data_IF_796186608128
#
_entry.id   IF_796186608128
#
_cell.length_a   1.000
_cell.length_b   1.000
_cell.length_c   1.000
_cell.angle_alpha   90.00
_cell.angle_beta   90.00
_cell.angle_gamma   90.00
#
_symmetry.space_group_name_H-M   'P 1'
#
loop_
_entity.id
_entity.type
_entity.pdbx_description
1 polymer ?
#
# COMPACT_ATOMS: atom_id res chain seq x y z
N UNK A 1 0.22 61.00 -1.89
CA UNK A 1 -0.50 60.13 -2.15
C UNK A 1 0.36 58.59 -3.13
N UNK A 2 0.49 57.85 -2.36
CA UNK A 2 1.56 56.34 -3.00
C UNK A 2 1.17 55.42 -2.29
N UNK A 3 0.29 55.28 -1.83
CA UNK A 3 0.42 53.59 -1.02
C UNK A 3 1.32 52.19 -2.16
N UNK A 4 2.43 52.20 -1.44
CA UNK A 4 3.41 50.57 -1.60
C UNK A 4 2.09 49.54 -1.15
N UNK A 5 1.12 48.61 -1.21
CA UNK A 5 0.47 47.76 -1.02
C UNK A 5 1.52 46.63 -1.02
N UNK A 6 1.61 46.24 0.61
CA UNK A 6 2.31 44.82 0.80
C UNK A 6 1.45 44.04 0.42
N UNK A 7 1.71 43.23 -0.77
CA UNK A 7 0.86 41.80 -0.84
C UNK A 7 1.58 40.93 -0.39
N UNK A 8 1.18 40.40 1.03
CA UNK A 8 1.30 39.17 1.79
C UNK A 8 0.70 37.98 0.81
N UNK A 9 1.47 37.03 0.13
CA UNK A 9 1.02 36.08 -0.37
C UNK A 9 0.41 34.89 0.74
N UNK A 10 -0.98 34.92 0.79
CA UNK A 10 -1.12 33.91 2.06
C UNK A 10 -0.43 32.33 2.05
N UNK A 11 -0.42 31.97 2.74
CA UNK A 11 0.71 30.53 2.83
C UNK A 11 0.14 29.48 2.02
N UNK A 12 0.52 28.87 1.04
CA UNK A 12 -0.46 28.07 0.75
C UNK A 12 -0.61 26.81 1.18
N UNK A 13 -1.94 27.12 1.23
CA UNK A 13 -2.76 25.57 2.17
C UNK A 13 -2.42 24.24 1.56
N UNK A 14 -1.87 23.40 2.48
CA UNK A 14 -1.52 22.03 2.16
C UNK A 14 -2.30 21.58 1.24
N UNK A 15 -2.21 21.47 -0.18
CA UNK A 15 -3.38 21.01 -1.07
C UNK A 15 -3.49 19.50 -0.58
N UNK A 16 -4.59 19.42 0.03
CA UNK A 16 -5.51 18.54 0.64
C UNK A 16 -5.19 17.00 -0.34
N UNK A 17 -4.43 16.14 -0.41
CA UNK A 17 -4.63 15.17 -1.90
C UNK A 17 -5.76 14.53 -1.52
N UNK A 18 -6.60 14.19 -2.87
CA UNK A 18 -7.49 14.18 -2.41
C UNK A 18 -8.08 12.62 -2.66
N UNK A 19 -8.86 11.95 -1.74
CA UNK A 19 -8.41 10.34 -1.12
C UNK A 19 -8.46 9.17 -2.56
N UNK A 20 -6.85 9.25 -2.67
CA UNK A 20 -6.56 7.97 -3.31
C UNK A 20 -7.61 6.58 -3.57
N UNK A 21 -8.66 6.90 -4.37
CA UNK A 21 -9.63 5.87 -4.49
C UNK A 21 -8.99 4.46 -4.68
N UNK A 22 -8.72 3.38 -3.90
CA UNK A 22 -7.64 1.97 -4.77
C UNK A 22 -8.82 1.21 -5.73
N UNK A 23 -9.40 1.72 -5.75
CA UNK A 23 -10.04 1.24 -7.01
C UNK A 23 -9.63 1.32 -8.68
N UNK A 24 -8.38 1.81 -8.73
CA UNK A 24 -8.23 1.99 -9.80
C UNK A 24 -6.61 1.52 -10.24
N UNK A 25 -6.19 0.92 -9.10
CA UNK A 25 -5.39 0.06 -9.19
C UNK A 25 -5.16 -1.19 -9.46
N UNK A 26 -4.10 -1.61 -10.53
CA UNK A 26 -4.58 -2.94 -11.24
C UNK A 26 -4.84 -4.28 -10.36
N UNK A 27 -6.17 -4.82 -10.75
CA UNK A 27 -6.82 -6.45 -9.90
C UNK A 27 -5.91 -6.82 -8.84
N UNK A 28 -4.14 -7.46 -9.74
CA UNK A 28 -3.81 -8.38 -8.53
C UNK A 28 -3.10 -7.50 -7.48
N UNK A 29 -2.75 -6.11 -7.67
CA UNK A 29 -1.96 -5.37 -6.80
C UNK A 29 -3.30 -5.22 -5.76
N UNK A 30 -4.46 -4.67 -6.08
CA UNK A 30 -5.89 -4.47 -5.22
C UNK A 30 -6.29 -6.03 -4.23
N UNK A 31 -5.71 -7.42 -4.79
CA UNK A 31 -6.81 -7.95 -4.33
C UNK A 31 -5.45 -8.79 -3.43
N UNK A 32 -4.28 -8.25 -3.34
CA UNK A 32 -3.14 -9.07 -2.71
C UNK A 32 -3.16 -7.97 -1.22
N UNK A 33 -3.45 -6.64 -2.15
CA UNK A 33 -3.61 -6.15 -0.67
C UNK A 33 -4.45 -6.58 0.46
N UNK A 34 -5.40 -6.80 0.04
CA UNK A 34 -7.03 -7.23 0.76
C UNK A 34 -6.21 -8.28 1.69
N UNK A 35 -6.00 -9.14 0.76
CA UNK A 35 -5.49 -10.61 1.63
C UNK A 35 -4.09 -10.22 2.55
N UNK A 36 -3.79 -9.46 2.08
CA UNK A 36 -2.15 -9.07 3.08
C UNK A 36 -2.82 -8.45 4.80
N UNK A 37 -3.81 -7.64 4.32
CA UNK A 37 -4.43 -6.89 5.60
C UNK A 37 -5.07 -8.22 6.36
N UNK A 38 -5.62 -8.93 5.33
CA UNK A 38 -6.48 -10.53 6.08
C UNK A 38 -5.67 -11.18 7.08
N UNK A 39 -4.09 -11.42 6.52
CA UNK A 39 -3.07 -12.48 6.94
C UNK A 39 -2.60 -11.68 7.91
N UNK A 40 -2.35 -10.42 8.02
CA UNK A 40 -1.70 -9.69 8.85
C UNK A 40 -2.38 -9.87 10.47
N UNK A 41 -3.86 -9.19 10.12
CA UNK A 41 -4.68 -9.28 11.43
C UNK A 41 -5.07 -10.47 12.14
N UNK A 42 -5.22 -12.08 10.65
CA UNK A 42 -5.56 -13.60 11.01
C UNK A 42 -4.12 -13.90 11.73
N UNK A 43 -3.13 -13.61 11.88
CA UNK A 43 -1.57 -13.51 12.33
C UNK A 43 -2.03 -13.45 14.33
N UNK A 44 -3.16 -12.53 14.75
CA UNK A 44 -3.66 -11.96 15.88
C UNK A 44 -4.79 -12.15 16.33
N UNK A 45 -5.33 -12.58 15.59
CA UNK A 45 -6.83 -13.78 15.44
C UNK A 45 -7.12 -14.90 16.36
N UNK A 46 -8.06 -15.34 16.74
CA UNK A 46 -8.28 -16.42 17.18
C UNK A 46 -9.77 -16.82 15.91
N UNK A 47 -9.89 -18.37 16.29
CA UNK A 47 -11.11 -18.59 15.36
C UNK A 47 -12.62 -18.12 15.77
N UNK A 48 -12.38 -17.28 17.01
CA UNK A 48 -14.07 -16.58 17.44
C UNK A 48 -13.35 -15.41 17.54
N UNK A 49 -12.47 -14.44 17.13
CA UNK A 49 -12.33 -13.25 17.39
C UNK A 49 -12.94 -12.16 15.73
N UNK A 50 -13.30 -11.56 16.50
CA UNK A 50 -13.73 -9.98 15.42
C UNK A 50 -12.53 -9.10 14.28
N UNK A 51 -12.69 -9.17 13.67
CA UNK A 51 -11.87 -8.08 12.65
C UNK A 51 -11.11 -7.20 13.90
N UNK A 52 -11.78 -6.47 14.39
CA UNK A 52 -11.54 -5.37 15.04
C UNK A 52 -10.71 -5.68 16.61
N UNK A 53 -10.76 -6.69 17.10
CA UNK A 53 -10.36 -7.51 17.91
C UNK A 53 -8.77 -7.56 17.75
N UNK A 54 -8.63 -8.43 16.45
CA UNK A 54 -7.40 -8.75 15.64
C UNK A 54 -6.60 -7.47 15.42
N UNK A 55 -7.26 -6.74 14.89
CA UNK A 55 -6.66 -5.38 14.74
C UNK A 55 -5.73 -4.72 15.70
N UNK A 56 -6.98 -4.72 16.88
CA UNK A 56 -6.22 -4.62 18.38
C UNK A 56 -4.77 -4.68 18.70
N UNK A 57 -5.28 -6.17 18.27
CA UNK A 57 -3.85 -7.17 18.94
C UNK A 57 -2.63 -6.83 18.01
N UNK A 58 -2.63 -6.48 17.01
CA UNK A 58 -1.66 -6.55 16.52
C UNK A 58 -0.79 -5.11 16.57
N UNK A 59 -1.95 -3.91 16.86
CA UNK A 59 -1.51 -2.50 17.26
C UNK A 59 -1.09 -2.88 18.44
N UNK A 60 -0.98 -3.50 19.09
CA UNK A 60 -0.14 -3.66 20.57
C UNK A 60 0.61 -4.51 20.36
N UNK A 61 0.56 -5.67 19.75
CA UNK A 61 2.10 -6.00 19.09
C UNK A 61 3.01 -5.22 18.44
N UNK A 62 2.60 -4.60 17.73
CA UNK A 62 3.42 -3.98 16.98
C UNK A 62 4.35 -2.54 18.05
N UNK A 63 3.46 -2.40 19.08
CA UNK A 63 3.92 -1.24 20.02
C UNK A 63 4.76 -1.84 21.23
N UNK A 64 4.79 -3.00 21.13
CA UNK A 64 6.01 -4.08 22.58
C UNK A 64 7.36 -4.14 21.93
N UNK A 65 7.69 -4.19 20.71
CA UNK A 65 8.82 -4.28 20.14
C UNK A 65 9.73 -2.79 19.85
N UNK A 66 10.83 -2.77 19.48
CA UNK A 66 11.70 -1.97 19.51
C UNK A 66 11.23 -0.72 18.27
N UNK A 67 10.34 -0.62 17.58
CA UNK A 67 9.93 -0.11 16.45
C UNK A 67 8.50 0.80 16.92
N UNK A 68 8.36 0.83 18.23
CA UNK A 68 7.10 1.34 18.49
C UNK A 68 7.00 3.26 18.07
N UNK A 69 8.23 4.33 18.56
CA UNK A 69 7.95 5.38 18.18
C UNK A 69 7.63 5.42 16.56
N UNK A 70 7.71 4.63 15.52
CA UNK A 70 7.41 4.66 14.14
C UNK A 70 6.02 4.08 13.96
N UNK A 71 5.61 2.99 15.05
CA UNK A 71 4.24 2.55 14.86
C UNK A 71 3.29 3.52 15.44
N UNK A 72 3.36 4.39 16.61
CA UNK A 72 2.77 5.45 16.85
C UNK A 72 2.79 6.44 15.97
N UNK A 73 3.70 6.69 15.27
CA UNK A 73 3.76 8.00 14.14
C UNK A 73 2.97 7.61 13.02
N UNK A 74 2.78 6.34 12.60
CA UNK A 74 1.91 5.49 11.73
C UNK A 74 0.06 5.81 11.99
N UNK A 75 -0.15 5.13 13.32
CA UNK A 75 -1.33 5.35 13.98
C UNK A 75 -2.10 6.83 13.54
N UNK A 76 -0.56 7.94 14.05
CA UNK A 76 -1.42 9.50 14.26
C UNK A 76 -1.40 10.14 12.69
N UNK A 77 -1.09 9.26 11.63
CA UNK A 77 -1.45 9.85 10.38
C UNK A 77 -2.42 9.87 9.96
N UNK A 78 -2.60 10.59 9.63
CA UNK A 78 -3.98 11.43 9.02
C UNK A 78 -4.20 10.86 7.60
N UNK A 79 -5.18 10.46 7.20
CA UNK A 79 -5.57 9.79 5.50
C UNK A 79 -4.65 8.63 5.37
N UNK A 80 -4.80 7.52 4.79
CA UNK A 80 -3.93 6.25 4.57
C UNK A 80 -3.08 6.43 3.27
N UNK A 81 -2.77 7.96 2.80
CA UNK A 81 -3.00 8.00 1.25
C UNK A 81 -1.94 9.23 1.35
N UNK A 82 -1.55 10.04 2.79
CA UNK A 82 -0.34 10.96 2.95
C UNK A 82 0.41 10.40 2.40
N UNK A 83 1.45 11.06 1.22
CA UNK A 83 3.22 10.91 1.07
C UNK A 83 3.80 10.27 2.35
N UNK A 84 3.55 11.39 3.26
CA UNK A 84 3.98 11.45 4.61
C UNK A 84 3.73 9.93 5.35
N UNK A 85 2.16 9.61 5.21
CA UNK A 85 1.99 7.66 5.99
C UNK A 85 3.22 7.18 5.29
N UNK A 86 3.11 7.21 3.96
CA UNK A 86 3.45 6.13 3.07
C UNK A 86 5.37 6.09 3.38
N UNK A 87 5.46 7.18 3.66
CA UNK A 87 6.77 7.28 4.11
C UNK A 87 7.38 6.59 5.76
N UNK A 88 6.32 7.01 6.30
CA UNK A 88 6.04 6.52 7.85
C UNK A 88 5.92 4.80 7.64
N UNK A 89 5.43 4.32 7.03
CA UNK A 89 5.03 2.92 6.87
C UNK A 89 6.30 2.60 6.39
N UNK A 90 7.21 3.27 4.94
CA UNK A 90 8.44 2.64 4.80
C UNK A 90 9.40 2.67 5.69
N UNK A 91 9.21 3.60 6.73
CA UNK A 91 10.52 3.55 7.94
C UNK A 91 10.10 2.41 9.07
N UNK A 92 8.28 1.67 9.04
CA UNK A 92 8.08 0.54 10.11
C UNK A 92 8.61 -0.34 9.25
N UNK A 93 8.58 -0.88 8.24
CA UNK A 93 8.85 -1.61 7.50
C UNK A 93 11.27 -1.91 7.77
N UNK A 94 11.68 -0.97 7.07
CA UNK A 94 13.03 -0.82 7.75
C UNK A 94 13.24 -1.47 8.95
N UNK A 95 12.28 -0.75 10.11
CA UNK A 95 12.75 -0.76 11.19
C UNK A 95 12.72 -2.20 11.84
N UNK A 96 11.75 -2.76 11.10
CA UNK A 96 10.92 -4.17 11.41
C UNK A 96 12.44 -5.04 10.93
N UNK A 97 12.57 -5.18 9.60
CA UNK A 97 13.47 -5.62 9.00
C UNK A 97 15.55 -5.88 10.05
N UNK A 98 15.46 -4.41 10.64
CA UNK A 98 16.24 -4.35 11.23
C UNK A 98 16.38 -4.44 12.78
N UNK A 99 15.36 -5.47 13.00
CA UNK A 99 15.05 -6.25 14.54
C UNK A 99 14.25 -7.35 14.15
N UNK A 100 14.71 -8.20 13.60
CA UNK A 100 13.90 -9.33 12.52
C UNK A 100 13.37 -10.17 14.05
N UNK A 101 14.10 -10.15 15.21
CA UNK A 101 13.89 -11.52 16.58
C UNK A 101 12.44 -11.05 17.04
N UNK A 102 12.08 -9.72 17.29
CA UNK A 102 10.70 -9.84 17.78
C UNK A 102 9.83 -9.49 16.65
N UNK A 103 10.07 -9.11 15.41
CA UNK A 103 8.84 -9.02 14.05
C UNK A 103 9.03 -10.31 13.24
N UNK A 104 9.48 -11.42 13.35
CA UNK A 104 9.54 -12.39 12.62
C UNK A 104 8.60 -12.71 12.49
N UNK A 105 6.98 -13.24 13.16
CA UNK A 105 5.89 -13.17 12.61
C UNK A 105 5.19 -12.34 12.05
N UNK A 106 4.99 -11.33 11.62
CA UNK A 106 4.89 -9.97 10.47
C UNK A 106 5.85 -10.11 9.68
N UNK A 107 6.83 -10.09 9.67
CA UNK A 107 7.78 -10.43 8.30
C UNK A 107 7.79 -11.76 7.57
N UNK A 108 7.31 -12.90 7.90
CA UNK A 108 7.05 -13.72 7.22
C UNK A 108 5.59 -14.19 6.69
N UNK A 109 4.59 -13.00 7.40
CA UNK A 109 3.17 -12.72 6.06
C UNK A 109 3.81 -11.85 4.90
N UNK A 110 4.60 -10.75 5.33
CA UNK A 110 5.32 -9.59 4.21
C UNK A 110 5.79 -10.53 3.50
N UNK A 111 6.47 -11.38 3.71
CA UNK A 111 7.37 -12.08 2.58
C UNK A 111 6.70 -12.86 1.50
N UNK A 112 5.53 -13.50 2.21
CA UNK A 112 4.71 -14.23 1.89
C UNK A 112 3.91 -13.33 0.57
N UNK A 113 4.15 -12.54 1.13
CA UNK A 113 2.80 -11.64 0.26
C UNK A 113 3.39 -11.02 -0.97
N UNK A 114 4.89 -10.71 -0.69
CA UNK A 114 5.77 -9.81 -1.42
C UNK A 114 5.83 -10.85 -2.29
N UNK A 115 6.09 -12.02 -2.37
CA UNK A 115 6.59 -12.81 -3.13
C UNK A 115 5.71 -13.58 -4.30
N UNK A 116 3.59 -13.59 -3.25
CA UNK A 116 2.54 -13.63 -4.19
C UNK A 116 2.40 -12.69 -5.38
N UNK A 117 2.41 -11.58 -4.48
CA UNK A 117 2.38 -10.49 -5.48
C UNK A 117 3.14 -10.39 -6.95
N UNK A 118 4.36 -10.66 -6.72
CA UNK A 118 5.20 -11.12 -7.50
C UNK A 118 4.92 -11.83 -8.85
N UNK A 119 4.58 -12.54 -8.56
CA UNK A 119 3.72 -14.24 -9.28
C UNK A 119 3.12 -13.54 -9.99
N UNK A 120 1.78 -12.76 -9.52
CA UNK A 120 0.03 -12.60 -9.90
C UNK A 120 0.38 -11.52 -10.76
N UNK A 121 1.78 -10.35 -10.11
CA UNK A 121 2.22 -9.25 -11.44
C UNK A 121 2.84 -9.73 -12.65
N UNK A 122 3.63 -11.07 -12.63
CA UNK A 122 4.28 -11.76 -13.75
C UNK A 122 3.51 -12.62 -14.93
N UNK A 123 2.08 -13.19 -14.29
CA UNK A 123 1.29 -13.58 -14.88
C UNK A 123 0.01 -12.75 -15.27
N UNK A 124 0.15 -11.23 -14.69
CA UNK A 124 -0.53 -10.04 -15.32
C UNK A 124 0.04 -9.63 -16.40
N UNK A 125 1.43 -9.41 -17.08
CA UNK A 125 2.55 -8.96 -17.79
C UNK A 125 2.14 -9.90 -18.78
N UNK A 126 2.46 -11.01 -18.49
CA UNK A 126 2.36 -12.06 -19.38
C UNK A 126 0.95 -12.23 -20.10
N UNK A 127 0.17 -11.83 -19.90
CA UNK A 127 -1.33 -12.24 -20.12
C UNK A 127 -1.31 -10.70 -21.01
N UNK A 128 -0.97 -9.60 -20.88
CA UNK A 128 -1.36 -8.42 -21.34
C UNK A 128 -0.33 -8.33 -22.80
N UNK A 129 0.69 -8.90 -22.38
CA UNK A 129 1.54 -8.68 -24.05
C UNK A 129 0.92 -10.03 -24.78
N UNK A 130 0.21 -10.94 -24.15
CA UNK A 130 -0.24 -12.02 -24.78
C UNK A 130 -1.76 -11.08 -26.24
N UNK A 131 -2.01 -10.93 -25.18
CA UNK A 131 -3.37 -9.97 -25.82
C UNK A 131 -2.84 -8.64 -26.73
N UNK A 132 -2.09 -7.82 -26.18
CA UNK A 132 -1.61 -6.90 -27.33
C UNK A 132 -1.28 -7.68 -28.34
N UNK A 133 -0.44 -8.65 -28.66
CA UNK A 133 -0.19 -9.70 -29.36
C UNK A 133 -0.98 -10.12 -30.61
N UNK A 134 -2.10 -10.81 -29.60
CA UNK A 134 -3.55 -11.17 -30.48
C UNK A 134 -3.85 -10.33 -31.39
N UNK A 135 -4.25 -8.60 -30.61
CA UNK A 135 -5.04 -7.33 -30.88
C UNK A 135 -3.84 -7.08 -32.10
N UNK A 136 -3.00 -6.83 -32.21
CA UNK A 136 -1.83 -6.45 -33.46
C UNK A 136 -2.23 -7.60 -34.54
N UNK A 137 -2.16 -9.10 -34.56
CA UNK A 137 -2.33 -9.57 -34.90
C UNK A 137 -3.57 -9.94 -35.87
N UNK A 138 -4.47 -9.40 -35.12
CA UNK A 138 -5.96 -9.34 -36.21
C UNK A 138 -6.25 -7.87 -36.59
N UNK A 139 -5.48 -7.51 -35.86
CA UNK A 139 -5.39 -5.71 -36.85
C UNK A 139 -4.69 -5.60 -38.07
N UNK A 140 -3.52 -6.35 -38.24
CA UNK A 140 -2.73 -6.72 -39.24
C UNK A 140 -3.22 -7.72 -40.47
N UNK A 141 -4.23 -8.82 -39.95
CA UNK A 141 -5.00 -9.30 -40.41
C UNK A 141 -6.09 -8.66 -41.44
N UNK A 142 -6.93 -8.19 -40.50
CA UNK A 142 -7.78 -7.12 -41.08
C UNK A 142 -7.11 -5.85 -42.52
N UNK A 143 -6.13 -5.77 -42.41
CA UNK A 143 -5.51 -4.67 -43.48
C UNK A 143 -4.99 -5.29 -44.29
N UNK A 144 -5.26 -6.84 -44.42
CA UNK A 144 -4.51 -7.78 -45.66
C UNK A 144 -6.18 -7.83 -46.39
N UNK A 145 -6.68 -7.26 -46.21
CA UNK A 145 -8.01 -7.83 -46.98
C UNK A 145 -8.70 -6.81 -47.82
N UNK A 146 -7.42 -5.91 -48.15
CA UNK A 146 -8.19 -4.29 -49.11
C UNK A 146 -6.80 -4.73 -50.28
#
# INVERSE_FOLDING_TARGET
MGIASSIQFPPAKPEQEKPDDYSDLPYPVRANGDLLIKNMFGLFGGESSSDEAAEARYYEFMRGGGCKDVVNALEHCEGPRSTKCKQIAGMLFNCMYSHPDYYQPVIAVLETFYKQLGKDLDVFHAKKQREESFEKTQLFKGFKRF
#
